data_IF_363726624475
#
_entry.id   IF_363726624475
#
_cell.length_a   1.000
_cell.length_b   1.000
_cell.length_c   1.000
_cell.angle_alpha   90.00
_cell.angle_beta   90.00
_cell.angle_gamma   90.00
#
_symmetry.space_group_name_H-M   'P 1'
#
loop_
_entity.id
_entity.type
_entity.pdbx_description
1 polymer ?
#
# COMPACT_ATOMS: atom_id res chain seq x y z
N UNK A 1 10.31 -15.25 -16.61
CA UNK A 1 10.45 -14.33 -15.58
C UNK A 1 9.04 -14.18 -14.96
N UNK A 2 8.71 -14.68 -14.11
CA UNK A 2 6.89 -14.16 -13.51
C UNK A 2 6.57 -12.98 -12.64
N UNK A 3 6.18 -12.39 -13.33
CA UNK A 3 5.63 -10.56 -13.00
C UNK A 3 4.91 -10.75 -11.53
N UNK A 4 5.06 -9.87 -10.27
CA UNK A 4 4.08 -10.40 -9.21
C UNK A 4 3.39 -9.24 -9.03
N UNK A 5 2.55 -8.71 -8.15
CA UNK A 5 1.70 -7.82 -8.02
C UNK A 5 1.32 -8.00 -6.54
N UNK A 6 1.60 -6.21 -5.91
CA UNK A 6 1.88 -5.95 -4.79
C UNK A 6 0.73 -4.91 -4.44
N UNK A 7 0.26 -5.55 -3.20
CA UNK A 7 -0.68 -4.39 -2.58
C UNK A 7 0.25 -3.67 -1.64
N UNK A 8 0.17 -1.91 -1.16
CA UNK A 8 0.87 -1.91 0.15
C UNK A 8 -0.10 -0.73 1.16
N UNK A 9 0.46 -0.19 1.52
CA UNK A 9 0.04 0.38 2.55
C UNK A 9 1.72 1.24 3.28
N UNK A 10 1.09 2.58 2.59
CA UNK A 10 2.08 3.70 3.30
C UNK A 10 1.55 4.37 4.47
N UNK A 11 2.46 4.43 5.36
CA UNK A 11 2.11 5.81 6.48
C UNK A 11 2.60 6.70 5.91
N UNK A 12 2.13 8.31 6.11
CA UNK A 12 2.24 9.05 6.08
C UNK A 12 2.96 10.00 7.32
N UNK A 13 3.41 11.18 7.51
CA UNK A 13 3.73 12.04 8.52
C UNK A 13 3.10 12.81 9.08
N UNK A 14 1.74 12.63 8.53
CA UNK A 14 0.07 13.18 9.41
C UNK A 14 -0.35 12.16 9.77
N UNK A 15 0.15 10.97 9.36
CA UNK A 15 -0.44 9.78 10.21
C UNK A 15 -1.84 9.15 9.84
N UNK A 16 -1.99 9.63 7.99
CA UNK A 16 -2.87 9.07 7.31
C UNK A 16 -1.84 7.68 6.91
N UNK A 17 -3.27 7.11 5.97
CA UNK A 17 -2.59 5.58 5.53
C UNK A 17 -3.27 5.87 3.90
N UNK A 18 -2.09 5.56 3.02
CA UNK A 18 -1.89 5.08 1.35
C UNK A 18 -2.28 4.35 1.06
N UNK A 19 -3.52 3.45 0.21
CA UNK A 19 -3.14 1.75 -0.01
C UNK A 19 -3.13 2.26 -1.44
N UNK A 20 -1.78 1.27 -2.16
CA UNK A 20 -1.80 1.45 -3.54
C UNK A 20 -1.35 0.14 -3.66
N UNK A 21 -1.51 -0.34 -5.33
CA UNK A 21 -0.78 -1.22 -5.92
C UNK A 21 0.26 -1.10 -6.93
N UNK A 22 0.81 -2.23 -7.49
CA UNK A 22 1.87 -1.96 -8.25
C UNK A 22 2.88 -3.51 -8.49
N UNK A 23 3.47 -3.14 -9.61
CA UNK A 23 4.47 -4.96 -10.41
C UNK A 23 5.50 -4.80 -9.93
N UNK A 24 6.29 -2.67 -9.58
CA UNK A 24 7.77 -2.66 -9.27
C UNK A 24 7.59 -2.20 -7.78
N UNK A 25 7.28 -2.60 -7.10
CA UNK A 25 7.33 -1.77 -5.59
C UNK A 25 8.52 -0.83 -5.17
N UNK A 26 10.04 -1.19 -5.56
CA UNK A 26 10.92 -0.65 -5.34
C UNK A 26 10.82 1.07 -6.51
N UNK A 27 10.43 1.23 -7.63
CA UNK A 27 10.49 2.28 -8.16
C UNK A 27 9.35 2.61 -7.56
N UNK A 28 7.90 2.13 -7.23
CA UNK A 28 6.74 2.84 -6.82
C UNK A 28 7.08 3.53 -5.45
N UNK A 29 8.21 2.71 -4.77
CA UNK A 29 8.75 3.58 -3.35
C UNK A 29 9.01 4.62 -3.62
N UNK A 30 10.12 4.73 -4.58
CA UNK A 30 11.20 5.80 -4.48
C UNK A 30 9.86 7.22 -5.58
N UNK A 31 8.99 6.69 -6.32
CA UNK A 31 8.09 7.80 -6.96
C UNK A 31 7.61 8.06 -5.57
N UNK A 32 6.72 7.78 -4.66
CA UNK A 32 6.36 8.18 -3.79
C UNK A 32 7.43 9.27 -2.67
N UNK A 33 8.37 8.48 -2.28
CA UNK A 33 9.68 9.20 -1.76
C UNK A 33 9.63 10.79 -2.34
N UNK A 34 9.66 11.01 -3.58
CA UNK A 34 9.97 11.88 -4.05
C UNK A 34 8.62 12.56 -4.72
N UNK A 35 7.61 12.44 -4.35
CA UNK A 35 6.46 13.16 -4.16
C UNK A 35 5.93 13.29 -5.65
N UNK A 36 5.98 12.26 -6.39
CA UNK A 36 5.86 11.54 -8.00
C UNK A 36 5.10 10.71 -8.11
N UNK A 37 4.85 9.85 -6.76
CA UNK A 37 3.86 8.54 -7.07
C UNK A 37 2.22 9.04 -6.92
N UNK A 38 1.54 10.06 -6.69
CA UNK A 38 0.38 9.91 -6.24
C UNK A 38 0.16 11.75 -6.19
N UNK A 39 -1.29 12.01 -6.05
CA UNK A 39 -1.49 13.28 -5.10
C UNK A 39 -1.57 13.34 -3.84
N UNK A 40 -1.81 12.32 -3.37
CA UNK A 40 -2.05 11.72 -2.11
C UNK A 40 -0.87 12.04 -1.08
N UNK A 41 0.02 10.99 -1.68
CA UNK A 41 1.42 11.13 -1.23
C UNK A 41 1.98 12.93 -0.99
N UNK A 42 1.86 12.97 -2.48
CA UNK A 42 2.89 14.08 -2.71
C UNK A 42 2.29 15.24 -1.78
N UNK A 43 0.94 15.52 -0.66
CA UNK A 43 0.28 16.36 -0.23
C UNK A 43 0.62 16.06 1.27
N UNK A 44 0.62 14.38 1.84
CA UNK A 44 0.84 14.28 2.94
C UNK A 44 2.41 13.73 3.31
N UNK A 45 2.92 13.61 2.13
CA UNK A 45 4.48 13.10 2.97
C UNK A 45 4.38 11.70 3.25
N UNK A 46 5.53 11.03 2.51
CA UNK A 46 5.87 9.29 2.95
C UNK A 46 6.36 9.38 4.64
N UNK A 47 6.22 8.46 5.07
CA UNK A 47 6.88 8.67 6.42
C UNK A 47 7.93 6.56 6.14
N UNK A 48 6.99 5.92 5.76
CA UNK A 48 7.47 4.74 5.81
C UNK A 48 6.16 3.97 5.37
N UNK A 49 7.21 2.76 4.37
CA UNK A 49 6.16 1.59 3.90
C UNK A 49 5.69 0.63 5.52
N UNK A 50 4.38 0.78 5.56
CA UNK A 50 3.81 -0.25 6.50
C UNK A 50 3.48 -1.51 6.50
N UNK A 51 3.31 -1.87 5.23
CA UNK A 51 2.50 -3.39 4.58
C UNK A 51 2.29 -3.39 3.67
N UNK A 52 2.90 -4.54 3.08
CA UNK A 52 3.14 -5.25 1.95
C UNK A 52 2.82 -6.99 1.37
N UNK A 53 1.72 -6.47 0.29
CA UNK A 53 1.25 -8.13 0.22
C UNK A 53 1.54 -8.93 -0.83
N UNK A 54 2.07 -9.38 -1.56
CA UNK A 54 2.07 -10.39 -2.29
C UNK A 54 1.02 -11.01 -3.58
N UNK A 55 0.83 -10.56 -4.87
CA UNK A 55 -0.54 -11.39 -5.54
C UNK A 55 0.18 -11.86 -6.97
N UNK A 56 -0.33 -13.08 -7.56
CA UNK A 56 0.14 -13.75 -8.97
C UNK A 56 -0.29 -12.89 -9.84
N UNK A 57 -1.55 -11.79 -9.53
CA UNK A 57 -2.06 -11.71 -10.80
C UNK A 57 -2.35 -10.08 -10.44
N UNK A 58 -2.57 -9.53 -11.50
CA UNK A 58 -3.18 -8.26 -11.19
C UNK A 58 -4.94 -8.12 -10.52
N UNK A 59 -5.69 -8.59 -11.01
CA UNK A 59 -6.98 -9.05 -10.64
C UNK A 59 -7.43 -9.31 -9.10
N UNK A 60 -6.47 -10.12 -8.61
CA UNK A 60 -6.44 -10.50 -7.25
C UNK A 60 -5.98 -9.50 -6.24
N UNK A 61 -4.79 -8.90 -7.10
CA UNK A 61 -4.10 -7.46 -6.39
C UNK A 61 -5.09 -6.66 -6.14
N UNK A 62 -5.93 -6.54 -7.35
CA UNK A 62 -6.72 -5.44 -7.56
C UNK A 62 -8.13 -4.86 -6.61
N UNK A 63 -8.64 -6.43 -6.42
CA UNK A 63 -9.71 -6.36 -5.45
C UNK A 63 -9.24 -6.45 -4.05
N UNK A 64 -8.17 -6.88 -3.58
CA UNK A 64 -7.85 -6.71 -2.17
C UNK A 64 -7.65 -5.13 -2.16
N UNK A 65 -6.55 -4.46 -3.04
CA UNK A 65 -6.18 -3.06 -2.67
C UNK A 65 -7.82 -2.32 -2.49
N UNK A 66 -9.14 -2.50 -3.26
CA UNK A 66 -10.23 -1.83 -3.18
C UNK A 66 -11.18 -2.13 -2.04
N UNK A 67 -10.76 -3.53 -1.52
CA UNK A 67 -11.26 -3.95 -0.03
C UNK A 67 -10.88 -3.42 1.05
N UNK A 68 -8.86 -3.13 0.91
CA UNK A 68 -8.35 -1.91 2.02
C UNK A 68 -8.91 -0.71 1.93
N UNK A 69 -9.03 -0.19 1.07
CA UNK A 69 -9.53 1.21 0.48
C UNK A 69 -10.34 1.69 1.13
N UNK A 70 -11.52 0.48 1.51
CA UNK A 70 -12.43 0.41 2.21
C UNK A 70 -12.41 0.72 3.62
N UNK A 71 -11.51 0.29 4.00
CA UNK A 71 -11.33 -0.15 5.39
C UNK A 71 -11.18 1.46 6.15
N UNK A 72 -11.90 1.14 7.97
CA UNK A 72 -11.40 2.14 8.66
C UNK A 72 -9.94 2.49 8.83
N UNK A 73 -9.09 3.28 9.19
CA UNK A 73 -7.60 3.68 9.76
C UNK A 73 -7.85 2.43 10.79
N UNK A 74 -8.33 2.57 11.78
CA UNK A 74 -8.13 1.39 12.84
C UNK A 74 -7.78 -0.03 11.66
N UNK A 75 -8.60 -0.47 11.08
CA UNK A 75 -8.61 -1.81 10.77
C UNK A 75 -7.40 -1.75 10.07
N UNK A 76 -7.12 -0.75 9.17
CA UNK A 76 -5.38 -1.01 8.38
C UNK A 76 -4.83 -1.36 9.82
N UNK A 77 -4.70 -0.72 10.56
CA UNK A 77 -3.97 -0.60 11.51
C UNK A 77 -3.62 -1.99 12.29
N UNK A 78 -4.71 -2.56 12.26
CA UNK A 78 -4.73 -4.23 12.84
C UNK A 78 -4.22 -5.05 12.07
N UNK A 79 -4.06 -4.26 10.68
CA UNK A 79 -3.78 -5.57 9.36
C UNK A 79 -2.23 -5.13 9.46
N UNK A 80 -1.65 -4.32 10.12
CA UNK A 80 -0.34 -3.41 9.65
C UNK A 80 0.04 -4.18 10.72
N UNK A 81 -0.49 -4.57 11.94
CA UNK A 81 0.31 -4.95 13.17
C UNK A 81 0.01 -6.23 12.95
N UNK A 82 0.12 -7.31 12.28
CA UNK A 82 -0.70 -8.80 11.83
C UNK A 82 -1.66 -9.18 12.68
N UNK A 83 -2.66 -8.07 13.31
CA UNK A 83 -3.50 -8.68 14.36
C UNK A 83 -4.47 -9.83 14.12
N UNK A 84 -4.33 -9.95 12.66
CA UNK A 84 -5.40 -10.49 11.67
C UNK A 84 -4.91 -11.51 11.11
N UNK A 85 -3.75 -11.83 11.31
CA UNK A 85 -2.80 -12.47 10.28
C UNK A 85 -3.09 -11.91 8.69
N UNK A 86 -2.66 -13.25 7.54
CA UNK A 86 -2.71 -13.17 6.58
C UNK A 86 -3.74 -13.93 6.03
N UNK A 87 -5.12 -13.61 5.58
CA UNK A 87 -6.13 -13.82 4.87
C UNK A 87 -6.79 -13.76 3.14
#
# INVERSE_FOLDING_TARGET
MKWKWYVYILECLDGSYYTGKTWNPDNRWLQHLSKLGSKYTAKHSVKRLAYMEEFDNFEEASLREKQIKGWTRKKKEKLINGEWGKW
#
